data_IF_061446190065
#
_entry.id   IF_061446190065
#
_cell.length_a   1.000
_cell.length_b   1.000
_cell.length_c   1.000
_cell.angle_alpha   90.00
_cell.angle_beta   90.00
_cell.angle_gamma   90.00
#
_symmetry.space_group_name_H-M   'P 1'
#
loop_
_entity.id
_entity.type
_entity.pdbx_description
1 polymer ?
#
# COMPACT_ATOMS: atom_id res chain seq x y z
N UNK A 1 -4.68 -4.00 -50.94
CA UNK A 1 -5.45 -3.95 -49.60
C UNK A 1 -4.90 -4.59 -48.38
N UNK A 2 -4.18 -3.31 -47.77
CA UNK A 2 -3.22 -3.65 -46.95
C UNK A 2 -3.13 -2.55 -46.16
N UNK A 3 -3.18 -1.30 -46.00
CA UNK A 3 -3.26 -0.18 -45.41
C UNK A 3 -4.22 0.32 -44.69
N UNK A 4 -5.49 -0.24 -44.51
CA UNK A 4 -6.37 -0.06 -43.44
C UNK A 4 -6.28 -0.37 -41.99
N UNK A 5 -5.72 -1.64 -42.18
CA UNK A 5 -5.66 -2.27 -40.54
C UNK A 5 -5.18 -1.84 -39.32
N UNK A 6 -3.39 -1.22 -40.37
CA UNK A 6 -2.47 -0.82 -39.47
C UNK A 6 -2.72 0.36 -38.58
N UNK A 7 -3.57 1.18 -38.96
CA UNK A 7 -4.30 2.68 -38.65
C UNK A 7 -4.80 2.14 -37.24
N UNK A 8 -5.83 1.57 -37.22
CA UNK A 8 -6.91 0.98 -36.10
C UNK A 8 -6.11 0.51 -35.49
N UNK A 9 -5.48 -0.63 -35.36
CA UNK A 9 -4.43 -0.62 -34.42
C UNK A 9 -3.84 -0.02 -33.38
N UNK A 10 -2.90 0.65 -34.03
CA UNK A 10 -2.11 1.88 -33.53
C UNK A 10 -3.22 2.74 -32.75
N UNK A 11 -4.13 3.48 -33.14
CA UNK A 11 -5.22 4.38 -32.56
C UNK A 11 -5.67 3.41 -31.40
N UNK A 12 -5.98 2.63 -31.21
CA UNK A 12 -6.60 1.08 -30.39
C UNK A 12 -5.57 1.32 -28.91
N UNK A 13 -4.52 0.89 -29.54
CA UNK A 13 -3.40 1.41 -28.30
C UNK A 13 -3.11 2.34 -27.66
N UNK A 14 -3.03 3.27 -28.59
CA UNK A 14 -3.14 4.80 -27.76
C UNK A 14 -4.21 4.82 -26.93
N UNK A 15 -5.06 4.92 -27.01
CA UNK A 15 -6.49 5.32 -26.52
C UNK A 15 -6.29 4.26 -25.50
N UNK A 16 -5.96 3.13 -25.61
CA UNK A 16 -5.63 1.93 -23.81
C UNK A 16 -5.04 2.56 -22.90
N UNK A 17 -3.41 2.93 -23.61
CA UNK A 17 -2.46 3.85 -22.71
C UNK A 17 -2.65 4.77 -21.94
N UNK A 18 -3.38 5.78 -22.87
CA UNK A 18 -4.29 7.02 -22.27
C UNK A 18 -5.12 6.60 -20.95
N UNK A 19 -6.03 6.07 -21.02
CA UNK A 19 -6.69 5.41 -20.34
C UNK A 19 -5.99 4.72 -18.94
N UNK A 20 -5.72 3.93 -18.85
CA UNK A 20 -4.99 3.14 -17.91
C UNK A 20 -3.86 4.27 -17.34
N UNK A 21 -3.40 5.08 -18.22
CA UNK A 21 -2.68 6.72 -17.30
C UNK A 21 -3.46 7.05 -16.29
N UNK A 22 -4.69 8.13 -16.63
CA UNK A 22 -5.88 7.84 -15.83
C UNK A 22 -6.38 7.48 -14.79
N UNK A 23 -6.69 5.97 -15.07
CA UNK A 23 -6.67 5.17 -14.08
C UNK A 23 -5.93 5.29 -12.99
N UNK A 24 -4.24 5.02 -13.31
CA UNK A 24 -3.28 5.26 -12.23
C UNK A 24 -3.20 6.38 -11.64
N UNK A 25 -3.19 7.34 -12.30
CA UNK A 25 -3.20 8.97 -11.29
C UNK A 25 -4.42 8.83 -10.68
N UNK A 26 -5.69 8.51 -10.52
CA UNK A 26 -6.72 8.34 -10.07
C UNK A 26 -6.63 7.23 -8.70
N UNK A 27 -5.84 6.72 -8.82
CA UNK A 27 -5.57 5.17 -8.18
C UNK A 27 -4.60 5.70 -6.61
N UNK A 28 -3.50 6.34 -7.55
CA UNK A 28 -2.37 7.23 -6.71
C UNK A 28 -2.54 8.33 -6.16
N UNK A 29 -4.02 9.19 -6.20
CA UNK A 29 -4.43 10.12 -5.10
C UNK A 29 -5.52 9.52 -4.35
N UNK A 30 -5.79 8.22 -4.45
CA UNK A 30 -6.80 8.14 -3.80
C UNK A 30 -5.74 7.02 -2.54
N UNK A 31 -4.67 6.46 -2.69
CA UNK A 31 -3.90 6.48 -1.38
C UNK A 31 -3.01 7.10 -1.04
N UNK A 32 -2.58 8.41 -1.42
CA UNK A 32 -2.09 9.56 -0.99
C UNK A 32 -2.91 10.21 -0.33
N UNK A 33 -4.31 9.77 -0.54
CA UNK A 33 -5.30 10.62 0.70
C UNK A 33 -5.51 9.52 1.77
N UNK A 34 -5.63 8.20 1.22
CA UNK A 34 -5.44 7.41 2.53
C UNK A 34 -4.60 7.36 3.32
N UNK A 35 -3.34 7.18 2.94
CA UNK A 35 -2.11 7.53 3.65
C UNK A 35 -2.50 8.43 4.48
N UNK A 36 -2.88 9.94 4.00
CA UNK A 36 -2.97 11.23 4.73
C UNK A 36 -4.30 11.01 5.85
N UNK A 37 -4.74 10.70 5.40
CA UNK A 37 -5.66 10.12 6.59
C UNK A 37 -5.88 9.54 7.81
N UNK A 38 -4.98 8.18 7.35
CA UNK A 38 -3.91 7.22 8.38
C UNK A 38 -3.27 7.92 9.51
N UNK A 39 -2.49 8.91 8.45
CA UNK A 39 -1.33 9.27 9.35
C UNK A 39 -2.31 11.05 10.55
N UNK A 40 -3.21 10.98 9.88
CA UNK A 40 -4.36 12.12 10.99
C UNK A 40 -4.98 11.15 11.86
N UNK A 41 -5.55 9.38 11.65
CA UNK A 41 -6.34 9.33 12.62
C UNK A 41 -8.03 9.71 12.04
N UNK A 42 -7.88 10.13 10.52
CA UNK A 42 -9.16 10.02 10.32
C UNK A 42 -9.72 8.93 9.48
N UNK A 43 -10.03 7.87 10.64
CA UNK A 43 -10.62 6.61 9.90
C UNK A 43 -11.73 6.53 8.84
N UNK A 44 -12.51 7.69 8.92
CA UNK A 44 -13.32 7.41 8.10
C UNK A 44 -13.17 7.58 6.53
N UNK A 45 -12.37 8.72 6.28
CA UNK A 45 -11.28 9.21 4.99
C UNK A 45 -10.79 7.85 4.64
N UNK A 46 -9.85 7.11 6.05
CA UNK A 46 -8.99 6.08 5.44
C UNK A 46 -9.44 5.21 5.10
N UNK A 47 -10.69 4.52 5.52
CA UNK A 47 -11.32 3.45 4.78
C UNK A 47 -12.09 3.32 3.66
N UNK A 48 -12.08 4.87 3.12
CA UNK A 48 -13.03 5.43 2.03
C UNK A 48 -12.47 4.43 0.34
N UNK A 49 -11.33 4.21 0.45
CA UNK A 49 -10.64 3.57 -1.02
C UNK A 49 -10.71 2.10 -0.28
N UNK A 50 -11.55 1.51 0.22
CA UNK A 50 -11.91 -0.07 0.61
C UNK A 50 -12.94 -0.75 0.06
N UNK A 51 -13.23 -1.83 -1.05
CA UNK A 51 -14.90 -2.41 -0.82
C UNK A 51 -15.01 -2.84 0.08
N UNK A 52 -16.43 -3.25 0.05
CA UNK A 52 -17.40 -3.09 1.50
C UNK A 52 -16.97 -5.00 1.50
N UNK A 53 -16.47 -5.46 0.25
CA UNK A 53 -16.10 -7.25 0.32
C UNK A 53 -14.89 -7.42 0.32
N UNK A 54 -13.96 -6.30 0.76
CA UNK A 54 -12.11 -6.42 0.99
C UNK A 54 -12.22 -7.34 1.71
N UNK A 55 -10.73 -8.32 1.38
CA UNK A 55 -10.12 -8.89 1.49
C UNK A 55 -8.80 -8.38 2.03
N UNK A 56 -8.34 -8.51 3.78
CA UNK A 56 -7.25 -8.62 3.91
C UNK A 56 -6.36 -9.26 4.92
N UNK A 57 -5.00 -9.61 3.89
CA UNK A 57 -4.63 -10.29 4.70
C UNK A 57 -3.26 -10.47 5.49
N UNK A 58 -3.09 -10.94 6.75
CA UNK A 58 -1.87 -11.15 7.70
C UNK A 58 -0.97 -11.65 7.64
N UNK A 59 -0.51 -12.53 6.60
CA UNK A 59 0.59 -13.64 6.44
C UNK A 59 1.55 -14.16 7.45
N UNK A 60 2.17 -13.13 8.03
CA UNK A 60 2.90 -13.18 9.18
C UNK A 60 1.89 -14.09 10.06
N UNK A 61 1.09 -13.65 10.99
CA UNK A 61 0.30 -14.66 11.51
C UNK A 61 -0.98 -15.25 11.17
N UNK A 62 -1.10 -15.67 9.98
CA UNK A 62 -1.99 -16.13 9.33
C UNK A 62 -3.01 -15.88 8.96
N UNK A 63 -4.01 -15.00 9.27
CA UNK A 63 -5.12 -14.03 9.47
C UNK A 63 -5.59 -13.50 8.29
N UNK A 64 -7.02 -13.60 8.39
CA UNK A 64 -7.77 -13.13 6.89
C UNK A 64 -8.69 -12.25 7.63
N UNK A 65 -8.58 -11.07 7.16
CA UNK A 65 -10.26 -10.04 7.51
C UNK A 65 -10.90 -10.00 6.22
N UNK A 66 -12.66 -9.80 6.80
CA UNK A 66 -13.23 -10.15 5.36
C UNK A 66 -14.08 -9.22 5.74
N UNK A 67 -14.42 -7.92 4.88
CA UNK A 67 -14.94 -7.09 4.63
C UNK A 67 -14.43 -5.28 5.51
N UNK A 68 -14.88 -4.47 4.85
CA UNK A 68 -14.32 -3.22 5.25
C UNK A 68 -14.93 -2.73 6.54
N UNK A 69 -15.72 -3.11 7.15
CA UNK A 69 -16.50 -2.99 8.41
C UNK A 69 -15.51 -3.85 9.56
N UNK A 70 -15.33 -4.92 9.24
CA UNK A 70 -14.19 -5.77 9.93
C UNK A 70 -12.87 -5.25 10.34
N UNK A 71 -12.60 -4.37 8.84
CA UNK A 71 -11.08 -4.03 9.40
C UNK A 71 -11.10 -2.67 9.70
N UNK A 72 -12.05 -1.29 9.57
CA UNK A 72 -11.99 -0.63 10.64
C UNK A 72 -12.55 -1.05 12.03
N UNK A 73 -12.90 -1.97 12.45
CA UNK A 73 -13.16 -2.23 14.12
C UNK A 73 -11.56 -2.93 14.79
N UNK A 74 -11.02 -3.58 13.43
CA UNK A 74 -9.68 -3.93 13.90
C UNK A 74 -9.09 -3.31 14.28
N UNK A 75 -9.20 -2.19 13.05
CA UNK A 75 -7.86 -0.94 13.43
C UNK A 75 -8.46 0.07 13.90
N UNK A 76 -9.57 0.47 14.70
CA UNK A 76 -10.28 1.19 15.66
C UNK A 76 -9.77 0.99 17.14
N UNK A 77 -10.02 -0.27 17.32
CA UNK A 77 -9.55 -1.26 18.83
C UNK A 77 -8.01 -1.64 18.61
N UNK A 78 -7.19 -0.98 17.87
CA UNK A 78 -5.77 -1.45 17.86
C UNK A 78 -5.53 -0.83 19.50
N UNK A 79 -4.44 -1.48 20.35
CA UNK A 79 -4.44 -1.37 21.64
C UNK A 79 -3.30 0.41 21.81
N UNK A 80 -3.02 0.50 20.47
CA UNK A 80 -1.82 1.51 20.43
C UNK A 80 -2.31 2.55 19.05
N UNK A 81 -2.15 3.72 19.59
CA UNK A 81 -2.63 4.68 18.42
C UNK A 81 -0.84 5.18 17.58
N UNK A 82 -0.92 5.04 16.46
CA UNK A 82 0.26 5.13 15.91
C UNK A 82 0.45 6.47 15.40
N UNK A 83 1.99 6.88 16.49
CA UNK A 83 2.35 8.28 16.83
C UNK A 83 3.05 8.82 15.27
N UNK A 84 3.06 8.67 14.31
CA UNK A 84 3.37 8.90 13.20
C UNK A 84 3.21 7.80 11.96
N UNK A 85 3.42 8.13 10.58
CA UNK A 85 3.83 7.39 9.34
C UNK A 85 4.52 8.33 8.60
N UNK A 86 5.79 7.49 8.07
CA UNK A 86 6.46 7.62 7.38
C UNK A 86 6.38 7.27 6.03
N UNK A 87 5.85 7.18 4.55
CA UNK A 87 5.74 6.72 3.57
C UNK A 87 7.19 6.93 2.79
N UNK A 88 8.16 5.81 2.78
CA UNK A 88 9.12 6.17 1.74
C UNK A 88 8.98 5.30 0.41
N UNK A 89 7.71 4.82 -0.03
CA UNK A 89 7.63 4.61 -1.45
C UNK A 89 6.03 4.26 -1.83
N UNK A 90 5.85 4.95 -3.26
CA UNK A 90 4.62 4.50 -3.63
C UNK A 90 4.57 4.06 -4.68
N UNK A 91 4.52 2.98 -5.15
CA UNK A 91 4.79 2.15 -6.56
C UNK A 91 3.63 1.55 -6.97
N UNK A 92 3.27 1.19 -8.64
CA UNK A 92 2.35 1.01 -8.69
C UNK A 92 1.94 1.34 -10.23
N UNK A 93 1.09 0.34 -11.49
CA UNK A 93 0.35 0.97 -12.02
C UNK A 93 -0.74 -0.55 -11.81
N UNK A 94 -2.02 0.48 -13.33
CA UNK A 94 -3.27 -0.45 -13.46
C UNK A 94 -3.75 -0.60 -11.94
N UNK A 95 -3.85 -1.98 -11.65
CA UNK A 95 -5.13 -2.27 -10.50
C UNK A 95 -3.67 -3.08 -9.37
N UNK A 96 -2.69 -2.48 -9.33
CA UNK A 96 -1.62 -3.73 -8.23
C UNK A 96 -0.72 -2.30 -7.94
N UNK A 97 -0.85 -1.80 -6.72
CA UNK A 97 0.00 -1.27 -5.75
C UNK A 97 0.59 -1.55 -4.74
N UNK A 98 2.05 -0.92 -4.34
CA UNK A 98 2.83 -1.40 -3.08
C UNK A 98 3.09 0.23 -2.70
N UNK A 99 2.63 -0.29 -1.24
CA UNK A 99 3.20 1.17 -0.25
C UNK A 99 4.51 0.63 0.50
N UNK A 100 5.52 1.10 0.64
CA UNK A 100 6.87 0.92 1.14
C UNK A 100 6.65 2.40 2.78
N UNK A 101 6.34 1.74 3.83
CA UNK A 101 6.24 2.69 5.26
C UNK A 101 6.46 1.98 6.31
N UNK A 102 6.84 3.50 7.38
CA UNK A 102 7.06 2.68 8.36
C UNK A 102 6.06 3.49 9.96
N UNK A 103 5.17 3.14 10.27
CA UNK A 103 4.67 3.06 11.60
C UNK A 103 5.37 3.47 12.38
N UNK A 104 5.00 4.26 13.16
CA UNK A 104 5.69 4.80 14.46
C UNK A 104 5.17 4.49 15.90
N UNK A 105 4.72 4.09 16.95
CA UNK A 105 4.44 4.02 17.93
C UNK A 105 5.04 4.52 19.16
N UNK A 106 4.39 4.74 20.05
CA UNK A 106 5.86 5.29 21.24
C UNK A 106 6.64 4.91 21.56
N UNK A 107 7.13 3.61 21.72
CA UNK A 107 7.98 2.61 22.50
C UNK A 107 8.78 1.91 21.23
N UNK A 108 8.02 2.08 19.99
CA UNK A 108 8.35 1.26 18.95
C UNK A 108 7.77 1.75 17.76
N UNK A 109 8.65 0.83 16.36
CA UNK A 109 8.46 0.91 15.03
C UNK A 109 8.44 0.31 14.18
N UNK A 110 7.49 -0.19 13.18
CA UNK A 110 7.33 -0.95 12.21
C UNK A 110 7.21 -0.82 10.35
N UNK A 111 8.61 -1.35 10.25
CA UNK A 111 8.39 -1.62 8.35
C UNK A 111 7.29 -1.96 7.95
N UNK A 112 6.57 -1.44 7.16
CA UNK A 112 5.37 -2.22 6.58
C UNK A 112 5.39 -1.90 4.97
N UNK A 113 4.81 -3.05 4.65
CA UNK A 113 4.59 -3.46 3.25
C UNK A 113 3.02 -3.37 3.05
N UNK A 114 2.69 -2.42 2.07
CA UNK A 114 0.88 -2.94 1.75
C UNK A 114 0.97 -3.29 0.14
N UNK A 115 0.40 -4.09 -0.33
CA UNK A 115 -0.06 -4.66 -1.20
C UNK A 115 -1.64 -4.63 -1.32
N UNK A 116 -1.81 -3.29 -2.62
CA UNK A 116 -2.95 -3.48 -2.43
C UNK A 116 -3.51 -3.58 -3.87
N UNK A 117 -4.41 -4.51 -4.51
CA UNK A 117 -5.30 -5.01 -5.47
C UNK A 117 -6.74 -4.03 -5.66
N UNK A 118 -6.61 -3.70 -6.90
CA UNK A 118 -7.97 -2.68 -7.29
C UNK A 118 -8.80 -3.28 -7.86
N UNK A 119 -10.20 -3.30 -7.74
CA UNK A 119 -11.45 -3.59 -8.50
C UNK A 119 -12.05 -2.39 -8.50
N UNK A 120 -12.65 -1.93 -9.71
CA UNK A 120 -13.42 -1.15 -9.89
C UNK A 120 -13.06 0.33 -9.16
N UNK A 121 -11.89 0.74 -8.98
CA UNK A 121 -11.07 1.57 -8.36
C UNK A 121 -11.31 1.85 -6.80
N UNK A 122 -11.57 0.46 -6.36
CA UNK A 122 -11.55 0.32 -4.42
C UNK A 122 -10.87 -0.98 -4.84
N UNK A 123 -9.96 -0.62 -3.24
CA UNK A 123 -9.19 -1.80 -2.79
C UNK A 123 -10.12 -3.45 -2.41
N UNK A 124 -10.06 -4.37 -3.68
CA UNK A 124 -10.75 -6.03 -3.08
C UNK A 124 -9.80 -6.80 -2.30
N UNK A 125 -8.80 -6.46 -2.56
CA UNK A 125 -7.57 -7.33 -1.66
C UNK A 125 -6.14 -6.32 -1.24
N UNK A 126 -6.17 -6.49 0.10
CA UNK A 126 -4.61 -6.01 0.49
C UNK A 126 -4.00 -7.09 1.47
N UNK A 127 -2.91 -7.16 1.48
CA UNK A 127 -1.81 -8.08 1.86
C UNK A 127 -0.77 -6.89 2.50
N UNK A 128 -1.23 -6.91 3.86
CA UNK A 128 0.23 -6.23 4.52
C UNK A 128 1.14 -6.88 5.32
N UNK A 129 3.06 -6.70 5.57
CA UNK A 129 3.57 -7.28 6.19
C UNK A 129 4.36 -5.94 6.90
N UNK A 130 4.55 -6.44 8.52
CA UNK A 130 4.95 -6.31 9.80
C UNK A 130 6.26 -6.35 9.81
N UNK A 131 7.30 -5.74 9.64
CA UNK A 131 8.69 -6.08 10.84
C UNK A 131 9.32 -5.05 11.34
N UNK A 132 9.74 -5.69 12.58
CA UNK A 132 10.40 -4.83 13.19
C UNK A 132 11.74 -4.90 13.58
N UNK A 133 12.50 -3.92 13.73
CA UNK A 133 13.83 -3.15 13.69
C UNK A 133 14.17 -4.43 14.70
N UNK A 134 15.82 -5.13 14.18
CA UNK A 134 16.37 -6.52 14.57
C UNK A 134 18.00 -5.69 14.37
N UNK A 135 18.61 -6.51 15.35
CA UNK A 135 20.23 -5.93 15.66
C UNK A 135 21.10 -7.18 14.15
N UNK A 136 21.59 -6.09 13.44
CA UNK A 136 22.34 -7.51 12.59
C UNK A 136 23.34 -8.43 13.41
N UNK A 137 23.17 -9.74 13.00
CA UNK A 137 23.83 -10.88 13.46
C UNK A 137 25.27 -10.89 13.15
N UNK A 138 26.28 -11.18 13.82
CA UNK A 138 27.66 -11.15 13.78
C UNK A 138 28.04 -11.51 12.49
N UNK A 139 27.73 -12.28 12.28
CA UNK A 139 28.45 -13.51 11.01
C UNK A 139 28.51 -13.13 9.59
N UNK A 140 27.06 -11.96 9.33
CA UNK A 140 27.91 -11.40 8.08
C UNK A 140 28.17 -9.92 8.17
N UNK A 141 29.18 -9.23 9.31
CA UNK A 141 29.54 -8.00 9.67
C UNK A 141 30.71 -7.70 8.53
N UNK A 142 31.44 -8.70 7.93
CA UNK A 142 32.34 -8.40 6.93
C UNK A 142 31.87 -8.21 5.73
N UNK A 143 30.39 -8.33 5.50
CA UNK A 143 29.90 -7.89 3.91
C UNK A 143 29.26 -6.73 3.68
N UNK A 144 28.75 -5.73 5.24
CA UNK A 144 27.98 -5.22 4.96
C UNK A 144 28.35 -3.84 6.00
N UNK A 145 27.83 -2.72 5.91
CA UNK A 145 27.97 -1.82 6.13
C UNK A 145 26.91 -1.20 7.14
N UNK A 146 26.94 -0.46 7.75
CA UNK A 146 25.30 0.31 8.21
C UNK A 146 25.19 1.38 7.11
N UNK A 147 23.90 1.07 7.18
CA UNK A 147 23.07 2.25 6.38
C UNK A 147 23.16 3.74 7.55
N UNK A 148 23.68 4.56 6.83
CA UNK A 148 23.76 6.23 7.23
C UNK A 148 22.49 6.47 7.76
N UNK A 149 22.04 6.66 8.72
CA UNK A 149 20.88 7.43 9.69
C UNK A 149 19.24 7.23 8.87
N UNK A 150 19.21 6.36 9.79
CA UNK A 150 17.27 6.08 9.59
C UNK A 150 16.95 5.52 10.58
N UNK A 151 17.29 5.08 11.58
CA UNK A 151 16.97 4.68 12.98
C UNK A 151 16.41 5.81 13.80
N UNK A 152 15.15 6.69 13.41
CA UNK A 152 14.49 7.26 14.28
C UNK A 152 13.72 6.16 15.51
N UNK A 153 14.62 5.91 16.84
CA UNK A 153 14.51 5.21 17.72
C UNK A 153 12.63 5.65 18.10
#
# INVERSE_FOLDING_TARGET
>A
MSTVRTKNAKMTQIKNQSGQGVASERIEAALRQHWTASAAGNQNIEHEIYDEHVICDYPQSGERIHGKRNLQNLRSNHPGLPSGFSIHRLLGCGNLWITEYTIAYQDRSFYTISIMEFENGKVAHETQYFAEPFDPPEWRAQWVEQMGVGRTA
#
